data_IF_894023831773
#
_entry.id   IF_894023831773
#
_cell.length_a   1.000
_cell.length_b   1.000
_cell.length_c   1.000
_cell.angle_alpha   90.00
_cell.angle_beta   90.00
_cell.angle_gamma   90.00
#
_symmetry.space_group_name_H-M   'P 1'
#
loop_
_entity.id
_entity.type
_entity.pdbx_description
1 polymer ?
#
# COMPACT_ATOMS: atom_id res chain seq x y z
N UNK A 1 -26.66 -19.24 10.22
CA UNK A 1 -25.20 -19.04 11.17
C UNK A 1 -24.57 -20.01 11.44
N UNK A 2 -22.73 -19.69 11.36
CA UNK A 2 -22.14 -20.53 11.17
C UNK A 2 -21.20 -20.65 12.12
N UNK A 3 -21.25 -21.60 13.20
CA UNK A 3 -19.85 -21.69 14.55
C UNK A 3 -18.65 -21.85 13.40
N UNK A 4 -17.48 -20.86 13.92
CA UNK A 4 -16.45 -21.95 13.76
C UNK A 4 -15.29 -21.61 15.09
N UNK A 5 -14.16 -22.03 15.01
CA UNK A 5 -12.65 -21.24 15.63
C UNK A 5 -12.58 -19.71 15.58
N UNK A 6 -12.57 -19.31 14.61
CA UNK A 6 -11.79 -18.51 14.53
C UNK A 6 -12.65 -17.62 13.25
N UNK A 7 -13.06 -16.32 13.05
CA UNK A 7 -13.33 -15.41 12.12
C UNK A 7 -12.44 -14.65 11.43
N UNK A 8 -12.40 -14.18 10.10
CA UNK A 8 -11.21 -13.17 9.81
C UNK A 8 -11.95 -12.35 8.75
N UNK A 9 -11.73 -11.11 8.71
CA UNK A 9 -12.72 -9.98 8.46
C UNK A 9 -11.92 -9.41 7.79
N UNK A 10 -12.09 -9.72 6.09
CA UNK A 10 -11.33 -8.79 5.08
C UNK A 10 -10.37 -9.72 4.33
N UNK A 11 -10.20 -9.80 3.29
CA UNK A 11 -9.62 -10.87 2.27
C UNK A 11 -8.65 -10.16 0.92
N UNK A 12 -8.26 -9.65 1.82
CA UNK A 12 -6.56 -8.35 1.59
C UNK A 12 -5.45 -9.76 1.81
N UNK A 13 -3.90 -9.43 1.29
CA UNK A 13 -3.50 -10.37 1.81
C UNK A 13 -2.80 -11.07 3.62
N UNK A 14 -3.42 -9.80 4.49
CA UNK A 14 -3.48 -10.17 5.62
C UNK A 14 -4.41 -11.14 6.29
N UNK A 15 -5.36 -10.75 5.73
CA UNK A 15 -6.47 -11.61 6.00
C UNK A 15 -6.47 -13.11 5.15
N UNK A 16 -6.02 -13.06 4.16
CA UNK A 16 -6.18 -14.48 3.64
C UNK A 16 -4.85 -15.51 3.81
N UNK A 17 -3.65 -14.71 4.62
CA UNK A 17 -2.31 -15.20 5.35
C UNK A 17 -3.16 -15.80 6.66
N UNK A 18 -3.59 -14.99 7.22
CA UNK A 18 -4.25 -15.12 8.66
C UNK A 18 -5.07 -16.41 8.69
N UNK A 19 -6.40 -16.42 7.80
CA UNK A 19 -7.06 -17.78 7.72
C UNK A 19 -6.82 -18.82 7.11
N UNK A 20 -5.34 -18.88 5.97
CA UNK A 20 -4.55 -20.08 5.61
C UNK A 20 -3.93 -20.48 6.75
N UNK A 21 -2.86 -19.81 7.58
CA UNK A 21 -2.26 -20.31 8.85
C UNK A 21 -2.91 -20.69 9.82
N UNK A 22 -4.21 -20.17 10.27
CA UNK A 22 -5.69 -20.78 10.99
C UNK A 22 -5.74 -22.23 10.43
N UNK A 23 -6.24 -22.11 9.12
CA UNK A 23 -6.84 -23.33 8.91
C UNK A 23 -5.43 -24.64 8.50
N UNK A 24 -4.11 -23.78 8.31
CA UNK A 24 -3.44 -24.95 8.63
C UNK A 24 -2.99 -25.94 9.90
N UNK A 25 -3.31 -24.87 10.86
CA UNK A 25 -3.12 -25.27 12.16
C UNK A 25 -4.21 -26.45 12.70
N UNK A 26 -5.19 -26.63 11.91
CA UNK A 26 -6.33 -27.67 11.93
C UNK A 26 -8.29 -26.84 12.69
N UNK A 27 -8.09 -25.10 12.37
CA UNK A 27 -9.24 -25.00 13.14
C UNK A 27 -10.06 -24.70 12.03
N UNK A 28 -11.48 -24.89 12.14
CA UNK A 28 -12.06 -23.90 11.64
C UNK A 28 -12.29 -22.51 11.35
N UNK A 29 -12.31 -22.02 10.23
CA UNK A 29 -12.32 -20.83 9.85
C UNK A 29 -13.17 -20.13 8.61
N UNK A 30 -13.96 -19.18 9.32
CA UNK A 30 -14.66 -18.55 8.19
C UNK A 30 -13.82 -16.72 8.08
N UNK A 31 -13.62 -16.33 6.23
CA UNK A 31 -12.94 -15.73 6.00
C UNK A 31 -14.56 -14.43 5.47
N UNK A 32 -14.66 -13.54 5.80
CA UNK A 32 -15.79 -12.76 5.39
C UNK A 32 -15.01 -11.51 4.66
N UNK A 33 -15.60 -11.55 3.38
CA UNK A 33 -15.05 -10.04 2.43
C UNK A 33 -16.14 -9.00 1.86
N UNK A 34 -16.29 -8.20 1.96
CA UNK A 34 -17.19 -7.55 1.40
C UNK A 34 -17.41 -7.64 0.02
N UNK A 35 -16.81 -7.49 -0.56
CA UNK A 35 -16.54 -7.64 -1.68
C UNK A 35 -16.76 -9.00 -2.51
N UNK A 36 -17.16 -9.17 -4.33
CA UNK A 36 -16.79 -10.10 -5.15
C UNK A 36 -15.78 -11.25 -5.18
N UNK A 37 -15.05 -10.46 -4.72
CA UNK A 37 -13.52 -10.98 -5.10
C UNK A 37 -12.44 -10.58 -3.64
N UNK A 38 -11.75 -11.49 -3.85
CA UNK A 38 -10.19 -11.64 -2.47
C UNK A 38 -8.79 -10.09 -3.48
N UNK A 39 -8.22 -9.75 -2.41
CA UNK A 39 -7.16 -9.38 -2.73
C UNK A 39 -7.07 -8.00 -2.26
N UNK A 40 -8.38 -7.65 -1.77
CA UNK A 40 -8.23 -5.87 -1.02
C UNK A 40 -7.58 -4.63 -1.56
N UNK A 41 -6.70 -4.12 -1.44
CA UNK A 41 -5.70 -3.49 -2.04
C UNK A 41 -4.70 -3.53 -3.55
N UNK A 42 -4.83 -4.68 -3.59
CA UNK A 42 -4.12 -5.18 -4.57
C UNK A 42 -5.09 -5.99 -5.74
N UNK A 43 -5.07 -5.71 -6.74
CA UNK A 43 -6.76 -5.78 -7.63
C UNK A 43 -5.45 -6.44 -8.86
N UNK A 44 -5.90 -7.33 -9.83
CA UNK A 44 -5.56 -7.54 -11.12
C UNK A 44 -6.34 -8.56 -11.49
N UNK A 45 -6.78 -7.50 -13.17
CA UNK A 45 -7.96 -7.98 -13.98
C UNK A 45 -6.83 -8.67 -14.81
N UNK A 46 -7.89 -9.94 -14.87
CA UNK A 46 -7.31 -11.38 -15.79
C UNK A 46 -8.37 -10.69 -17.10
N UNK A 47 -7.99 -10.80 -17.75
CA UNK A 47 -8.18 -10.21 -19.46
C UNK A 47 -8.27 -11.59 -20.47
N UNK A 48 -9.78 -12.00 -21.07
CA UNK A 48 -9.80 -13.30 -22.35
C UNK A 48 -8.57 -13.01 -22.82
N UNK A 49 -8.39 -12.55 -23.40
CA UNK A 49 -6.61 -12.41 -24.57
C UNK A 49 -5.62 -13.00 -23.28
N UNK A 50 -5.69 -12.92 -22.13
CA UNK A 50 -4.34 -13.24 -21.23
C UNK A 50 -3.69 -12.44 -20.71
N UNK A 51 -3.87 -10.88 -20.90
CA UNK A 51 -3.40 -9.97 -20.47
C UNK A 51 -3.80 -10.14 -19.20
N UNK A 52 -2.89 -9.52 -18.50
CA UNK A 52 -2.97 -9.26 -17.00
C UNK A 52 -2.62 -7.89 -16.39
N UNK A 53 -3.56 -7.05 -15.99
CA UNK A 53 -3.19 -6.11 -15.31
C UNK A 53 -3.42 -5.75 -13.72
N UNK A 54 -2.27 -5.24 -12.98
CA UNK A 54 -2.33 -5.10 -11.57
C UNK A 54 -2.90 -3.74 -11.37
N UNK A 55 -4.02 -3.16 -11.25
CA UNK A 55 -4.88 -2.00 -11.06
C UNK A 55 -4.93 -1.62 -9.53
N UNK A 56 -4.51 -2.53 -8.70
CA UNK A 56 -3.77 -2.05 -7.28
C UNK A 56 -2.40 -2.02 -7.22
N UNK A 57 -1.94 -2.13 -5.52
CA UNK A 57 -0.13 -2.91 -5.36
C UNK A 57 0.16 -4.00 -6.59
N UNK A 58 1.12 -3.70 -6.61
CA UNK A 58 2.25 -4.67 -7.21
C UNK A 58 3.63 -5.43 -7.61
N UNK A 59 4.49 -4.72 -6.90
CA UNK A 59 5.71 -4.77 -7.01
C UNK A 59 6.34 -5.35 -5.37
N UNK A 60 7.19 -6.24 -5.65
CA UNK A 60 8.26 -6.62 -4.27
C UNK A 60 9.16 -6.52 -4.79
N UNK A 61 10.09 -6.43 -3.77
CA UNK A 61 11.45 -6.40 -3.57
C UNK A 61 12.34 -6.86 -2.68
N UNK A 62 13.68 -7.33 -2.65
CA UNK A 62 14.47 -7.58 -1.53
C UNK A 62 13.84 -7.38 -0.07
N UNK A 63 14.20 -8.73 0.76
CA UNK A 63 13.86 -8.16 1.76
C UNK A 63 12.32 -8.48 2.40
N UNK A 64 11.96 -8.49 1.41
CA UNK A 64 10.22 -8.74 1.76
C UNK A 64 10.13 -10.29 1.60
N UNK A 65 10.61 -10.93 2.68
CA UNK A 65 10.84 -12.17 2.72
C UNK A 65 9.43 -12.98 2.97
N UNK A 66 8.31 -12.81 3.41
CA UNK A 66 7.20 -13.07 3.81
C UNK A 66 6.30 -13.49 2.65
N UNK A 67 6.72 -12.50 1.53
CA UNK A 67 5.59 -12.29 0.52
C UNK A 67 6.61 -13.16 -0.31
N UNK A 68 7.55 -13.50 -0.42
CA UNK A 68 8.29 -14.41 -1.27
C UNK A 68 8.04 -15.79 -0.52
N UNK A 69 7.97 -15.89 0.56
CA UNK A 69 7.39 -17.10 1.20
C UNK A 69 6.41 -17.53 1.00
N UNK A 70 5.00 -16.82 0.82
CA UNK A 70 3.80 -17.48 0.20
C UNK A 70 3.96 -17.29 -1.00
N UNK A 71 4.48 -16.97 -2.26
CA UNK A 71 4.41 -17.03 -3.82
C UNK A 71 5.73 -18.69 -3.60
N UNK A 72 6.00 -18.61 -3.05
CA UNK A 72 7.47 -20.11 -2.96
C UNK A 72 5.99 -21.38 -2.54
N UNK A 73 5.48 -21.18 -1.48
CA UNK A 73 4.57 -21.83 -1.15
C UNK A 73 3.17 -22.06 -2.40
N UNK A 74 3.04 -21.32 -2.87
CA UNK A 74 1.79 -21.49 -4.00
C UNK A 74 2.74 -22.16 -5.48
N UNK A 75 4.16 -21.55 -5.46
CA UNK A 75 4.94 -21.76 -6.58
C UNK A 75 4.60 -20.58 -7.81
N UNK A 76 4.32 -19.54 -7.32
CA UNK A 76 3.95 -18.52 -7.88
C UNK A 76 5.49 -17.80 -8.68
N UNK A 77 6.27 -17.50 -9.68
CA UNK A 77 7.43 -17.31 -10.10
C UNK A 77 7.11 -15.57 -9.77
N UNK A 78 8.30 -15.29 -10.20
CA UNK A 78 8.35 -13.67 -10.35
C UNK A 78 9.35 -13.17 -11.29
N UNK A 79 9.23 -11.89 -11.89
CA UNK A 79 10.21 -11.67 -12.97
C UNK A 79 10.57 -9.60 -12.66
N UNK A 80 11.88 -9.71 -12.72
CA UNK A 80 12.53 -8.32 -12.81
C UNK A 80 11.73 -7.38 -12.88
N UNK A 81 11.28 -6.40 -12.67
CA UNK A 81 10.55 -4.67 -13.18
C UNK A 81 11.42 -4.50 -14.06
N UNK A 82 10.62 -3.79 -15.44
CA UNK A 82 11.55 -3.57 -16.16
C UNK A 82 12.42 -2.18 -15.79
N UNK A 83 13.26 -1.75 -16.19
CA UNK A 83 13.85 -0.28 -15.85
C UNK A 83 15.11 -0.23 -17.02
N UNK A 84 15.36 -0.57 -17.74
CA UNK A 84 16.36 -0.73 -19.07
C UNK A 84 16.31 0.74 -20.00
N UNK A 85 16.99 1.11 -19.76
CA UNK A 85 17.09 2.83 -20.81
C UNK A 85 17.02 3.50 -19.85
N UNK A 86 16.78 4.97 -19.89
CA UNK A 86 16.74 6.28 -19.40
C UNK A 86 15.24 6.42 -18.55
N UNK A 87 15.43 6.84 -17.37
CA UNK A 87 14.46 7.63 -16.67
C UNK A 87 13.93 9.00 -17.20
N UNK A 88 13.03 9.73 -16.73
CA UNK A 88 12.76 10.90 -17.00
C UNK A 88 12.21 11.43 -15.62
N UNK A 89 12.59 13.03 -15.49
CA UNK A 89 12.10 13.35 -14.24
C UNK A 89 11.61 15.07 -14.86
N UNK A 90 10.64 15.26 -14.25
CA UNK A 90 10.34 17.20 -14.68
C UNK A 90 10.03 17.54 -13.28
N UNK A 91 11.38 18.68 -13.11
CA UNK A 91 11.59 19.22 -11.54
C UNK A 91 11.36 20.32 -12.09
N UNK A 92 10.41 21.53 -10.97
CA UNK A 92 11.49 23.27 -11.45
C UNK A 92 11.19 23.86 -13.05
N UNK A 93 10.19 23.47 -13.27
CA UNK A 93 9.87 23.52 -14.96
C UNK A 93 10.98 22.80 -16.22
N UNK A 94 11.73 22.25 -15.94
CA UNK A 94 13.39 21.60 -16.51
C UNK A 94 12.83 20.17 -16.52
N UNK A 95 13.11 19.65 -17.65
CA UNK A 95 12.76 18.17 -18.54
C UNK A 95 14.18 17.20 -18.13
N UNK A 96 14.74 16.25 -17.38
CA UNK A 96 16.36 15.57 -17.50
C UNK A 96 15.69 14.25 -17.84
N UNK A 97 16.60 13.70 -18.83
CA UNK A 97 17.12 12.56 -18.66
C UNK A 97 17.90 12.18 -17.82
N UNK A 98 17.95 10.41 -17.37
CA UNK A 98 18.89 10.61 -16.59
C UNK A 98 18.47 8.37 -15.91
N UNK A 99 20.02 7.91 -15.58
CA UNK A 99 19.75 6.45 -15.35
C UNK A 99 20.54 6.58 -13.87
N UNK A 100 19.53 5.85 -13.10
CA UNK A 100 19.42 5.38 -11.37
C UNK A 100 18.84 6.50 -10.78
N UNK A 101 19.03 6.81 -9.61
CA UNK A 101 17.87 7.26 -8.66
C UNK A 101 17.50 9.11 -9.13
N UNK A 102 18.35 9.34 -9.38
CA UNK A 102 17.93 10.86 -9.46
C UNK A 102 19.31 11.39 -10.14
N UNK A 103 18.47 12.61 -11.30
CA UNK A 103 19.14 13.17 -12.21
C UNK A 103 20.50 14.03 -12.18
N UNK A 104 21.88 13.83 -11.93
CA UNK A 104 23.08 13.91 -11.65
C UNK A 104 23.06 15.53 -12.63
N UNK A 105 22.16 15.32 -13.34
CA UNK A 105 22.34 16.77 -14.19
C UNK A 105 21.60 17.92 -13.88
N UNK A 106 21.00 17.57 -12.41
CA UNK A 106 20.86 18.64 -11.58
C UNK A 106 21.56 19.83 -11.49
N UNK A 107 21.82 21.08 -11.18
CA UNK A 107 22.27 21.63 -10.43
C UNK A 107 23.49 20.90 -9.06
N UNK A 108 24.38 21.30 -8.97
CA UNK A 108 25.28 20.77 -8.24
C UNK A 108 24.77 21.05 -6.57
N UNK A 109 24.32 22.56 -6.29
CA UNK A 109 23.44 22.68 -5.07
C UNK A 109 22.01 22.11 -4.59
N UNK A 110 21.11 21.58 -5.74
CA UNK A 110 20.59 20.58 -5.62
C UNK A 110 20.57 19.52 -5.20
N UNK A 111 21.81 18.88 -6.02
CA UNK A 111 22.09 17.25 -5.65
C UNK A 111 22.65 16.90 -4.05
N UNK A 112 23.39 17.96 -3.91
CA UNK A 112 24.21 18.26 -2.36
C UNK A 112 23.02 18.57 -1.62
N UNK A 113 21.91 19.41 -1.99
CA UNK A 113 20.83 18.91 -0.96
C UNK A 113 19.90 18.01 -0.61
N UNK A 114 19.42 17.23 -1.79
CA UNK A 114 18.45 15.99 -1.53
C UNK A 114 20.17 15.01 -0.93
N UNK A 115 21.00 15.01 -1.01
CA UNK A 115 22.00 14.23 -0.75
C UNK A 115 22.62 14.11 0.64
N UNK A 116 22.15 15.41 1.40
CA UNK A 116 22.13 16.33 2.72
C UNK A 116 21.02 15.13 3.88
N UNK A 117 19.79 15.39 3.00
CA UNK A 117 18.20 15.13 3.37
C UNK A 117 18.32 14.02 3.77
N UNK A 118 19.27 13.07 2.59
CA UNK A 118 18.82 11.24 2.63
C UNK A 118 19.81 10.94 3.98
N UNK A 119 21.30 11.47 3.98
CA UNK A 119 22.18 11.32 5.01
C UNK A 119 21.67 11.71 6.86
N UNK A 120 20.52 12.42 6.64
CA UNK A 120 19.63 13.35 8.09
C UNK A 120 18.96 12.24 7.58
N UNK A 121 17.85 11.48 7.31
CA UNK A 121 16.61 10.89 7.19
C UNK A 121 17.35 9.47 7.94
N UNK A 122 18.47 8.83 6.70
CA UNK A 122 19.57 7.62 7.19
C UNK A 122 19.59 7.74 8.65
N UNK A 123 20.18 8.39 9.49
CA UNK A 123 20.77 8.83 10.55
C UNK A 123 18.99 8.54 11.43
N UNK A 124 18.56 9.30 11.47
CA UNK A 124 17.07 9.48 12.36
C UNK A 124 16.34 8.11 12.07
N UNK A 125 16.50 7.36 10.76
CA UNK A 125 15.87 6.08 10.60
C UNK A 125 16.64 4.71 11.66
N UNK A 126 18.20 5.14 11.85
CA UNK A 126 18.57 4.27 12.76
C UNK A 126 17.96 4.80 14.63
N UNK A 127 17.27 5.47 14.54
CA UNK A 127 16.92 5.44 16.45
C UNK A 127 15.25 5.28 16.19
N UNK A 128 14.76 4.87 15.31
CA UNK A 128 13.63 4.52 15.31
C UNK A 128 13.42 3.03 15.89
N UNK A 129 12.73 2.62 17.04
CA UNK A 129 12.57 1.45 17.22
C UNK A 129 11.14 0.78 16.70
N UNK A 130 11.44 -0.40 15.65
CA UNK A 130 10.28 -0.53 14.83
C UNK A 130 9.04 -1.11 15.84
N UNK A 131 9.17 -1.61 16.44
CA UNK A 131 8.01 -2.06 17.40
C UNK A 131 7.67 -1.26 18.41
N UNK A 132 8.37 -0.35 18.31
CA UNK A 132 7.22 1.26 19.41
C UNK A 132 8.14 2.43 18.73
N UNK A 133 7.60 2.86 17.55
CA UNK A 133 7.70 4.16 17.27
C UNK A 133 7.68 5.26 18.03
N UNK A 134 6.72 5.16 18.90
CA UNK A 134 6.49 6.31 19.97
C UNK A 134 7.84 6.22 20.50
N UNK A 135 8.16 5.15 20.84
CA UNK A 135 9.25 5.40 22.39
C UNK A 135 10.20 5.59 21.49
N UNK A 136 10.67 6.04 20.28
CA UNK A 136 12.17 7.03 19.89
C UNK A 136 12.45 8.17 20.82
N UNK A 137 13.84 8.59 21.02
CA UNK A 137 14.12 9.14 21.65
C UNK A 137 13.55 10.81 21.51
N UNK A 138 13.50 10.99 20.15
CA UNK A 138 12.71 12.42 19.99
C UNK A 138 11.65 12.39 19.47
N UNK A 139 10.60 11.48 19.85
CA UNK A 139 9.56 10.91 19.24
C UNK A 139 8.75 11.88 18.88
N UNK A 140 8.22 12.54 20.51
CA UNK A 140 7.04 13.44 20.51
C UNK A 140 7.48 14.40 19.67
N UNK A 141 8.80 15.46 19.69
CA UNK A 141 9.83 16.43 18.65
C UNK A 141 9.32 16.20 17.29
N UNK A 142 9.27 14.53 16.34
CA UNK A 142 9.14 14.37 15.06
C UNK A 142 7.58 14.26 14.70
N UNK A 143 7.11 14.05 15.94
CA UNK A 143 5.31 13.51 15.61
C UNK A 143 4.39 15.21 15.74
N UNK A 144 5.26 16.23 16.35
CA UNK A 144 4.79 17.25 16.20
C UNK A 144 4.85 18.08 14.75
N UNK A 145 6.10 17.31 14.35
CA UNK A 145 6.17 18.22 12.86
C UNK A 145 5.49 17.51 11.29
N UNK A 146 5.03 17.86 11.05
CA UNK A 146 4.60 17.66 9.45
C UNK A 146 5.67 17.32 8.76
N UNK A 147 5.76 16.60 7.88
CA UNK A 147 6.85 16.32 7.07
C UNK A 147 7.24 17.59 5.47
N UNK A 148 6.14 18.44 5.66
CA UNK A 148 6.52 19.81 4.95
C UNK A 148 7.26 20.61 5.65
N UNK A 149 6.71 20.55 7.31
CA UNK A 149 7.62 21.61 7.89
C UNK A 149 8.87 21.53 8.13
N UNK A 150 8.92 20.21 8.17
CA UNK A 150 10.83 19.70 8.50
C UNK A 150 11.47 19.52 7.31
N UNK A 151 10.58 19.78 5.78
CA UNK A 151 11.16 19.83 5.02
C UNK A 151 11.72 21.56 4.56
N UNK A 152 10.84 22.44 5.40
CA UNK A 152 10.96 23.93 4.78
C UNK A 152 11.89 24.45 5.80
N UNK A 153 12.65 23.77 6.48
CA UNK A 153 13.66 23.84 7.33
C UNK A 153 14.98 23.45 7.03
N UNK A 154 14.88 21.87 5.78
CA UNK A 154 15.74 21.28 5.98
C UNK A 154 16.19 21.13 4.66
N UNK A 155 16.18 22.17 3.31
CA UNK A 155 16.08 22.23 2.00
C UNK A 155 16.13 23.41 1.69
N UNK A 156 17.09 23.79 1.13
CA UNK A 156 17.50 25.37 0.58
C UNK A 156 17.29 25.31 -1.06
N UNK A 157 17.84 24.35 -1.43
CA UNK A 157 17.27 24.10 -3.28
C UNK A 157 15.82 24.23 -3.19
N UNK A 158 15.24 24.77 -4.11
CA UNK A 158 13.77 24.82 -4.51
C UNK A 158 13.27 23.36 -5.62
N UNK A 159 14.74 22.96 -6.24
CA UNK A 159 14.66 21.90 -7.04
C UNK A 159 14.55 20.29 -6.15
N UNK A 160 15.39 20.14 -5.04
CA UNK A 160 14.87 19.52 -3.94
C UNK A 160 14.14 19.51 -3.20
N UNK A 161 13.62 20.53 -2.72
CA UNK A 161 12.53 20.70 -1.77
C UNK A 161 11.19 19.68 -2.69
N UNK A 162 11.09 20.64 -3.78
CA UNK A 162 10.00 19.82 -4.63
C UNK A 162 9.62 18.57 -5.29
N UNK A 163 11.08 17.97 -5.07
CA UNK A 163 11.43 16.53 -5.42
C UNK A 163 11.03 15.91 -3.77
N UNK A 164 11.50 16.19 -2.81
CA UNK A 164 11.39 15.73 -2.09
C UNK A 164 10.04 15.76 -1.27
N UNK A 165 9.36 16.49 -1.55
CA UNK A 165 8.04 17.13 -0.71
C UNK A 165 7.05 15.94 -1.85
N UNK A 166 7.44 15.85 -3.32
CA UNK A 166 6.29 15.21 -3.73
C UNK A 166 6.51 14.02 -4.29
N UNK A 167 7.95 13.32 -3.82
CA UNK A 167 7.74 11.60 -3.41
C UNK A 167 7.24 11.27 -2.41
N UNK A 168 7.06 11.86 -1.03
CA UNK A 168 6.85 11.48 -0.03
C UNK A 168 5.38 11.98 0.11
N UNK A 169 4.89 13.07 -0.71
CA UNK A 169 3.36 13.35 -0.89
C UNK A 169 2.50 11.42 -1.86
N UNK A 170 3.44 11.46 -2.73
CA UNK A 170 3.04 10.52 -3.29
C UNK A 170 2.97 9.05 -2.94
N UNK A 171 4.29 8.68 -2.25
CA UNK A 171 4.27 7.43 -1.21
C UNK A 171 2.87 7.36 -0.35
N UNK A 172 2.78 8.57 0.10
CA UNK A 172 1.44 8.04 1.16
C UNK A 172 0.01 8.79 0.18
N UNK A 173 0.02 9.21 -0.91
CA UNK A 173 -0.69 9.59 -1.80
C UNK A 173 -1.56 10.46 -0.87
N UNK A 174 -0.98 11.87 0.00
CA UNK A 174 -1.70 12.92 0.75
C UNK A 174 -0.79 13.93 0.38
N UNK A 175 -1.00 14.90 1.07
CA UNK A 175 0.10 16.36 1.33
C UNK A 175 1.05 16.36 2.10
N UNK A 176 2.16 17.04 2.01
CA UNK A 176 3.13 16.74 2.77
C UNK A 176 2.94 17.39 4.73
N UNK A 177 1.60 18.35 4.48
CA UNK A 177 1.88 18.82 5.44
C UNK A 177 0.60 17.80 6.18
N UNK A 178 0.02 16.71 5.72
CA UNK A 178 -0.94 15.99 6.52
C UNK A 178 0.01 14.92 7.09
N UNK A 179 1.18 14.88 7.28
CA UNK A 179 1.79 13.38 7.44
C UNK A 179 2.58 13.60 8.28
N UNK A 180 3.03 13.28 9.77
CA UNK A 180 4.08 13.14 10.53
C UNK A 180 5.39 12.89 10.23
N UNK A 181 5.90 13.90 10.90
CA UNK A 181 7.60 13.06 10.11
C UNK A 181 7.85 12.00 11.18
N UNK A 182 7.34 11.59 12.02
CA UNK A 182 7.88 10.70 13.21
C UNK A 182 7.14 9.00 12.11
N UNK A 183 6.05 9.27 11.64
CA UNK A 183 5.79 8.31 10.95
C UNK A 183 6.46 8.17 8.97
N UNK A 184 6.45 8.98 8.71
CA UNK A 184 7.52 8.74 7.55
C UNK A 184 9.24 8.46 7.92
N UNK A 185 9.55 8.58 9.27
CA UNK A 185 10.85 8.05 9.62
C UNK A 185 10.88 6.09 10.18
N UNK A 186 9.09 5.99 11.06
CA UNK A 186 9.23 4.97 11.12
C UNK A 186 8.55 3.79 10.12
N UNK A 187 7.63 4.22 8.97
CA UNK A 187 7.94 3.76 7.79
C UNK A 187 8.88 2.97 7.39
N UNK A 188 9.57 4.31 6.72
CA UNK A 188 11.42 4.14 5.90
C UNK A 188 11.99 2.97 6.89
N UNK A 189 12.40 3.31 8.28
CA UNK A 189 13.13 2.40 9.39
C UNK A 189 12.28 1.00 9.29
N UNK A 190 10.90 0.99 9.33
CA UNK A 190 10.72 -0.63 9.19
C UNK A 190 10.91 -1.13 8.18
N UNK A 191 11.18 -0.42 6.42
CA UNK A 191 11.54 -1.07 5.28
C UNK A 191 13.16 -1.14 4.80
N UNK A 192 14.11 -0.62 5.68
CA UNK A 192 15.20 -0.72 5.83
C UNK A 192 15.76 0.34 5.29
N UNK A 193 15.15 1.34 4.98
CA UNK A 193 16.04 3.09 5.02
C UNK A 193 15.05 3.55 3.54
N UNK A 194 15.48 4.63 3.61
CA UNK A 194 14.88 6.02 2.59
C UNK A 194 15.42 5.28 1.05
N UNK A 195 16.13 4.94 0.97
CA UNK A 195 16.92 4.13 -0.10
C UNK A 195 16.15 3.05 -0.54
N UNK A 196 15.56 2.04 0.50
CA UNK A 196 14.92 1.07 -0.37
C UNK A 196 13.50 1.54 -0.58
N UNK A 197 12.98 2.77 0.23
CA UNK A 197 11.23 3.08 0.09
C UNK A 197 11.41 3.84 -1.19
N UNK A 198 12.01 4.57 -1.37
CA UNK A 198 12.46 5.22 -2.83
C UNK A 198 12.99 4.66 -3.84
N UNK A 199 13.90 3.71 -4.00
CA UNK A 199 14.29 3.38 -4.87
C UNK A 199 13.33 1.92 -6.07
N UNK A 200 13.50 1.71 -7.27
CA UNK A 200 13.24 0.72 -8.09
C UNK A 200 13.81 -0.42 -8.05
N UNK A 201 15.40 -0.27 -8.85
CA UNK A 201 16.29 -1.39 -9.18
C UNK A 201 16.99 -1.54 -7.56
N UNK A 202 16.47 -3.28 -7.06
CA UNK A 202 17.16 -3.83 -5.93
C UNK A 202 17.06 -2.76 -4.55
N UNK A 203 15.09 -2.09 -5.16
CA UNK A 203 14.38 -1.80 -4.05
C UNK A 203 13.14 -1.95 -3.98
N UNK A 204 12.22 -1.18 -2.97
CA UNK A 204 10.94 -2.04 -3.10
C UNK A 204 10.05 -2.25 -4.08
N UNK A 205 10.21 -1.94 -5.49
CA UNK A 205 9.47 -2.08 -6.59
C UNK A 205 10.50 -2.78 -8.06
N UNK A 206 11.02 -3.74 -7.03
CA UNK A 206 12.44 -4.54 -7.94
C UNK A 206 12.00 -5.84 -8.97
N UNK A 207 10.79 -6.67 -8.41
CA UNK A 207 10.00 -7.45 -9.47
C UNK A 207 8.45 -7.31 -9.18
N UNK A 208 8.17 -8.29 -10.07
CA UNK A 208 6.34 -8.37 -10.03
C UNK A 208 5.99 -9.82 -10.32
N UNK A 209 5.01 -10.75 -9.62
CA UNK A 209 4.32 -11.90 -9.84
C UNK A 209 4.22 -11.83 -11.31
N UNK A 210 4.49 -13.38 -11.56
CA UNK A 210 3.91 -13.68 -12.89
C UNK A 210 2.48 -14.12 -12.96
N UNK A 211 1.48 -13.56 -13.60
CA UNK A 211 0.30 -13.18 -13.70
C UNK A 211 -0.65 -12.41 -12.45
N UNK A 212 0.35 -11.66 -12.23
CA UNK A 212 -0.03 -10.50 -10.81
C UNK A 212 -0.13 -10.71 -9.63
N UNK A 213 -0.33 -9.86 -8.71
CA UNK A 213 -0.44 -10.44 -7.94
C UNK A 213 -1.70 -11.19 -7.49
N UNK A 214 -3.05 -11.17 -7.94
CA UNK A 214 -4.13 -11.82 -8.41
C UNK A 214 -3.93 -13.54 -8.34
N UNK A 215 -2.25 -13.82 -9.16
CA UNK A 215 -1.88 -15.22 -9.08
C UNK A 215 -1.45 -15.86 -7.76
N UNK A 216 -1.11 -14.96 -6.68
CA UNK A 216 -1.10 -15.32 -5.51
C UNK A 216 -2.55 -15.26 -4.78
N UNK A 217 -3.59 -14.09 -4.42
CA UNK A 217 -4.66 -14.53 -4.61
C UNK A 217 -5.52 -15.90 -4.80
N UNK A 218 -5.46 -16.12 -6.03
CA UNK A 218 -6.07 -17.46 -6.75
C UNK A 218 -5.77 -18.34 -5.86
N UNK A 219 -4.69 -18.62 -5.92
CA UNK A 219 -3.63 -20.03 -5.20
C UNK A 219 -4.29 -20.07 -3.46
N UNK A 220 -4.08 -18.90 -2.59
CA UNK A 220 -4.58 -19.06 -1.17
C UNK A 220 -5.96 -19.22 -1.35
N UNK A 221 -7.10 -18.56 -2.30
CA UNK A 221 -7.92 -18.33 -2.16
C UNK A 221 -8.76 -19.87 -2.25
N UNK A 222 -8.17 -20.67 -3.29
CA UNK A 222 -8.22 -22.47 -3.46
C UNK A 222 -7.61 -23.14 -2.38
N UNK A 223 -7.31 -23.07 -1.71
CA UNK A 223 -6.54 -23.52 -0.41
C UNK A 223 -7.46 -23.55 0.69
N UNK A 224 -7.74 -22.06 1.22
CA UNK A 224 -9.03 -21.51 1.80
C UNK A 224 -10.06 -22.32 1.59
N UNK A 225 -10.93 -22.37 0.24
CA UNK A 225 -12.20 -23.37 -0.53
C UNK A 225 -13.13 -22.01 0.46
N UNK A 226 -13.82 -23.12 0.56
CA UNK A 226 -15.16 -23.29 1.43
C UNK A 226 -15.57 -21.65 2.52
N UNK A 227 -13.92 -21.63 3.28
CA UNK A 227 -13.80 -21.12 3.99
C UNK A 227 -13.91 -19.56 3.71
N UNK A 228 -13.88 -19.30 2.74
CA UNK A 228 -14.16 -17.69 2.15
C UNK A 228 -15.53 -17.41 1.93
N UNK A 229 -16.28 -16.39 2.79
CA UNK A 229 -17.51 -15.80 1.98
C UNK A 229 -17.06 -14.83 1.50
N UNK A 230 -18.11 -14.19 0.55
CA UNK A 230 -17.53 -13.02 -0.85
C UNK A 230 -18.83 -12.33 -0.68
N UNK A 231 -19.07 -11.08 -0.92
CA UNK A 231 -20.34 -10.27 -0.84
C UNK A 231 -20.99 -10.23 0.84
N UNK A 232 -19.76 -10.25 1.86
CA UNK A 232 -20.21 -10.88 2.99
C UNK A 232 -19.94 -9.09 4.04
N UNK A 233 -20.08 -7.78 3.42
CA UNK A 233 -19.89 -6.94 4.51
C UNK A 233 -20.21 -6.97 5.96
N UNK A 234 -18.94 -6.84 6.66
CA UNK A 234 -19.34 -7.04 8.51
C UNK A 234 -19.73 -5.52 8.78
N UNK A 235 -21.20 -5.53 9.63
CA UNK A 235 -21.75 -4.42 9.83
C UNK A 235 -21.69 -3.84 11.42
N UNK A 236 -21.58 -5.27 12.32
CA UNK A 236 -21.16 -5.15 13.57
C UNK A 236 -20.13 -6.72 14.44
N UNK A 237 -19.48 -6.05 15.54
CA UNK A 237 -18.79 -7.64 16.06
C UNK A 237 -19.58 -6.91 17.47
N UNK A 238 -19.94 -8.06 18.27
CA UNK A 238 -20.25 -7.61 19.47
C UNK A 238 -19.40 -9.06 20.22
N UNK A 239 -18.77 -9.40 21.32
CA UNK A 239 -18.18 -10.19 21.94
C UNK A 239 -18.57 -9.74 23.48
N UNK A 240 -18.74 -10.92 23.96
CA UNK A 240 -18.48 -11.47 25.70
C UNK A 240 -17.55 -12.43 26.02
N UNK A 241 -18.27 -12.99 27.36
CA UNK A 241 -17.10 -14.07 27.94
C UNK A 241 -17.33 -15.79 26.87
N UNK A 242 -18.32 -15.72 26.24
CA UNK A 242 -18.17 -17.22 25.65
C UNK A 242 -17.38 -16.99 24.20
N UNK A 243 -17.58 -16.13 23.85
CA UNK A 243 -17.05 -15.53 22.13
C UNK A 243 -17.17 -14.01 21.11
N UNK A 244 -17.26 -14.11 20.04
CA UNK A 244 -17.71 -12.95 19.33
C UNK A 244 -18.42 -13.30 18.32
N UNK A 245 -19.52 -12.67 17.83
CA UNK A 245 -20.81 -12.47 17.23
C UNK A 245 -19.89 -11.40 15.86
N UNK A 246 -19.85 -11.90 14.92
CA UNK A 246 -19.80 -11.34 13.64
C UNK A 246 -21.05 -11.27 12.66
N UNK A 247 -21.74 -10.08 12.49
CA UNK A 247 -23.10 -9.83 11.52
C UNK A 247 -22.54 -9.47 10.21
N UNK A 248 -23.10 -9.98 9.14
CA UNK A 248 -22.86 -9.20 8.19
C UNK A 248 -24.58 -9.02 7.47
N UNK A 249 -24.88 -8.41 6.48
CA UNK A 249 -26.28 -8.00 5.98
C UNK A 249 -27.29 -9.44 5.75
N UNK A 250 -26.19 -10.80 5.73
CA UNK A 250 -27.18 -11.83 5.11
C UNK A 250 -26.58 -12.95 6.32
N UNK A 251 -25.53 -12.74 6.50
CA UNK A 251 -24.68 -13.68 7.19
C UNK A 251 -24.52 -13.40 8.56
N UNK A 252 -24.59 -14.35 9.84
CA UNK A 252 -23.80 -14.00 11.29
C UNK A 252 -23.03 -15.17 11.59
N UNK A 253 -21.85 -14.63 11.89
CA UNK A 253 -20.81 -16.39 12.57
C UNK A 253 -20.86 -15.79 13.34
N UNK A 254 -20.27 -16.88 14.73
CA UNK A 254 -20.19 -16.85 15.75
C UNK A 254 -18.41 -17.82 15.50
N UNK A 255 -17.62 -16.79 16.30
CA UNK A 255 -16.41 -17.71 16.66
C UNK A 255 -15.53 -17.52 18.32
N UNK A 256 -14.57 -17.89 18.37
CA UNK A 256 -14.15 -17.96 19.92
C UNK A 256 -13.25 -15.93 19.74
N UNK A 257 -12.68 -16.12 18.76
CA UNK A 257 -12.16 -14.68 18.04
C UNK A 257 -11.98 -14.24 16.94
N UNK A 258 -11.75 -13.11 16.92
CA UNK A 258 -11.94 -12.71 15.34
C UNK A 258 -10.93 -11.55 14.82
N UNK A 259 -10.67 -11.73 14.09
CA UNK A 259 -8.86 -10.97 13.32
C UNK A 259 -9.82 -10.32 12.41
N UNK A 260 -9.40 -8.70 12.84
CA UNK A 260 -9.85 -7.75 11.78
C UNK A 260 -8.65 -7.19 11.01
N UNK A 261 -8.79 -7.22 9.41
CA UNK A 261 -8.00 -7.42 8.70
C UNK A 261 -8.32 -6.45 7.57
N UNK A 262 -9.19 -5.33 7.84
CA UNK A 262 -9.62 -3.93 6.91
C UNK A 262 -8.59 -3.35 7.43
N UNK A 263 -8.97 -1.99 5.89
CA UNK A 263 -7.52 -0.41 6.19
C UNK A 263 -8.55 -0.39 7.68
N UNK A 264 -7.75 0.47 8.40
CA UNK A 264 -7.95 1.08 10.19
C UNK A 264 -9.04 2.09 9.59
N UNK A 265 -9.15 2.77 8.75
CA UNK A 265 -10.89 4.03 8.06
C UNK A 265 -11.72 3.08 7.72
N UNK A 266 -11.89 1.93 7.23
CA UNK A 266 -13.00 0.93 7.11
C UNK A 266 -13.25 0.21 8.32
N UNK A 267 -12.56 -0.20 9.15
CA UNK A 267 -12.85 -0.56 10.62
C UNK A 267 -13.41 -0.41 11.46
N UNK A 268 -13.40 1.08 11.07
CA UNK A 268 -13.94 2.44 12.08
C UNK A 268 -15.25 2.54 11.74
N UNK A 269 -16.07 2.30 10.28
CA UNK A 269 -17.53 1.74 10.28
C UNK A 269 -18.36 0.66 10.66
N UNK A 270 -17.45 -0.23 11.04
CA UNK A 270 -17.94 -1.14 12.08
C UNK A 270 -18.55 -1.30 12.90
N UNK A 271 -19.63 -1.28 13.74
CA UNK A 271 -20.19 -0.91 15.05
C UNK A 271 -19.65 -2.31 16.08
N UNK A 272 -19.03 -1.44 17.46
CA UNK A 272 -18.47 -2.82 18.03
C UNK A 272 -18.96 -2.84 19.58
N UNK A 273 -19.05 -3.69 20.37
CA UNK A 273 -19.99 -4.78 21.48
C UNK A 273 -19.55 -4.90 22.00
N UNK A 274 -18.82 -4.37 22.84
CA UNK A 274 -18.80 -3.37 23.77
C UNK A 274 -17.98 -2.22 22.76
N UNK A 275 -18.18 -0.94 23.02
CA UNK A 275 -17.56 -0.40 22.58
C UNK A 275 -15.96 -0.08 22.97
N UNK A 276 -15.07 -0.36 21.50
CA UNK A 276 -13.88 -0.23 21.68
C UNK A 276 -13.22 1.11 22.95
N UNK A 277 -12.25 0.34 23.28
CA UNK A 277 -11.23 1.16 23.94
C UNK A 277 -10.81 2.39 23.22
N UNK A 278 -10.89 3.74 24.15
CA UNK A 278 -10.84 5.26 23.66
C UNK A 278 -9.62 5.52 23.09
N UNK A 279 -8.27 4.86 23.11
CA UNK A 279 -7.37 4.84 22.37
C UNK A 279 -7.13 4.20 20.64
N UNK A 280 -7.75 2.88 20.92
CA UNK A 280 -8.27 2.37 19.77
C UNK A 280 -9.20 3.05 19.05
N UNK A 281 -10.34 3.67 19.54
CA UNK A 281 -11.18 5.01 19.00
C UNK A 281 -10.84 5.87 18.50
N UNK A 282 -9.93 6.43 18.95
CA UNK A 282 -9.34 7.85 18.30
C UNK A 282 -8.18 7.43 17.14
N UNK A 283 -7.76 6.22 17.50
CA UNK A 283 -7.11 5.90 16.14
C UNK A 283 -7.64 5.55 14.81
N UNK A 284 -9.09 4.86 15.14
CA UNK A 284 -9.55 4.84 13.98
C UNK A 284 -10.24 6.02 12.89
N UNK A 285 -10.31 6.87 13.97
CA UNK A 285 -10.58 8.13 13.88
C UNK A 285 -9.48 9.36 12.79
N UNK A 286 -8.15 8.78 13.04
CA UNK A 286 -7.23 10.03 12.93
C UNK A 286 -5.62 9.12 12.06
N UNK A 287 -6.37 8.42 11.28
CA UNK A 287 -5.28 7.28 10.20
C UNK A 287 -6.18 7.40 8.86
N UNK A 288 -6.30 8.22 8.24
CA UNK A 288 -6.62 8.30 6.39
C UNK A 288 -5.75 7.80 6.05
N UNK A 289 -6.32 7.69 4.76
CA UNK A 289 -6.15 6.64 3.04
C UNK A 289 -5.75 7.66 2.64
N UNK A 290 -5.17 8.28 1.67
CA UNK A 290 -4.48 9.15 0.89
C UNK A 290 -6.14 9.00 -0.55
N UNK A 291 -5.65 9.76 -1.48
CA UNK A 291 -5.89 9.60 -3.22
C UNK A 291 -5.70 9.45 -4.12
N UNK A 292 -5.86 8.00 -4.69
CA UNK A 292 -5.05 7.88 -5.99
C UNK A 292 -5.76 7.03 -7.19
N UNK A 293 -5.56 7.64 -8.20
CA UNK A 293 -5.80 6.78 -9.39
C UNK A 293 -4.46 6.21 -9.74
N UNK A 294 -4.67 5.00 -10.29
CA UNK A 294 -4.09 4.24 -11.21
C UNK A 294 -4.66 3.46 -12.35
N UNK A 295 -3.86 3.71 -13.18
CA UNK A 295 -4.40 4.02 -15.42
C UNK A 295 -3.20 3.40 -15.39
N UNK A 296 -3.68 1.87 -16.02
CA UNK A 296 -3.09 1.89 -17.23
C UNK A 296 -3.18 1.76 -18.98
N UNK A 297 -2.03 1.76 -19.48
CA UNK A 297 -2.24 2.58 -20.72
C UNK A 297 -2.20 0.99 -21.46
N UNK A 298 -2.70 0.39 -22.39
CA UNK A 298 -2.35 -0.68 -23.27
C UNK A 298 -1.90 -0.09 -24.66
N UNK A 299 -0.78 -0.21 -24.79
CA UNK A 299 -0.53 -0.38 -26.71
C UNK A 299 0.02 -1.51 -27.00
N UNK A 300 -0.29 -1.51 -28.46
CA UNK A 300 0.47 -2.55 -29.73
C UNK A 300 1.77 -3.24 -29.25
N UNK A 301 2.60 -2.30 -28.44
CA UNK A 301 3.99 -2.43 -28.48
C UNK A 301 4.41 -1.34 -27.24
N UNK A 302 5.66 -1.91 -26.24
CA UNK A 302 5.98 -0.58 -25.52
C UNK A 302 7.02 0.14 -26.11
N UNK A 303 6.11 0.93 -26.89
CA UNK A 303 6.85 1.87 -28.19
C UNK A 303 8.34 2.38 -27.51
N UNK A 304 8.07 3.32 -26.53
CA UNK A 304 9.22 4.16 -25.89
C UNK A 304 10.24 3.04 -25.08
N UNK A 305 10.71 2.07 -25.15
CA UNK A 305 11.28 1.57 -25.11
C UNK A 305 12.71 1.70 -26.49
N UNK A 306 12.26 1.93 -27.52
CA UNK A 306 12.81 2.25 -29.01
C UNK A 306 13.63 3.11 -28.84
N UNK A 307 12.40 4.20 -28.02
CA UNK A 307 13.54 5.50 -27.69
C UNK A 307 14.79 4.97 -26.72
N UNK A 308 14.67 4.06 -26.21
CA UNK A 308 15.86 4.39 -24.88
C UNK A 308 15.15 4.45 -24.10
N UNK A 309 14.10 4.97 -23.53
CA UNK A 309 13.54 4.73 -22.01
C UNK A 309 12.99 3.86 -21.53
N UNK A 310 13.29 3.70 -20.49
CA UNK A 310 12.33 3.01 -19.78
C UNK A 310 10.81 2.56 -18.67
N UNK A 311 9.90 3.60 -19.92
CA UNK A 311 8.68 3.77 -19.56
C UNK A 311 8.51 4.56 -17.77
N UNK A 312 9.86 5.01 -16.86
CA UNK A 312 9.80 5.56 -16.01
C UNK A 312 9.62 6.85 -16.05
N UNK A 313 8.93 7.89 -15.66
CA UNK A 313 8.84 9.23 -15.50
C UNK A 313 8.38 9.68 -14.05
N UNK A 314 8.75 10.58 -13.42
CA UNK A 314 8.27 11.30 -12.40
C UNK A 314 8.10 13.19 -12.56
N UNK A 315 6.62 13.36 -11.99
CA UNK A 315 6.65 14.82 -12.67
C UNK A 315 5.88 15.59 -11.71
N UNK A 316 6.33 16.10 -10.70
CA UNK A 316 5.03 16.86 -9.70
C UNK A 316 4.16 17.39 -9.96
N UNK A 317 3.13 17.26 -9.46
CA UNK A 317 2.25 18.66 -9.83
C UNK A 317 1.52 17.82 -11.08
N UNK A 318 2.07 17.03 -11.77
CA UNK A 318 1.47 16.52 -13.03
C UNK A 318 0.20 15.59 -13.23
N UNK A 319 -0.83 15.25 -13.68
CA UNK A 319 -2.13 14.28 -13.65
C UNK A 319 -1.29 13.21 -14.28
N UNK A 320 -0.24 13.00 -14.48
CA UNK A 320 0.35 11.49 -14.43
C UNK A 320 1.45 11.71 -13.78
N UNK A 321 1.69 11.96 -12.36
CA UNK A 321 2.80 12.11 -11.26
C UNK A 321 3.90 11.55 -11.62
N UNK A 322 3.42 10.06 -11.70
CA UNK A 322 4.30 8.41 -11.94
C UNK A 322 3.80 8.32 -12.89
N UNK A 323 5.08 7.55 -14.20
CA UNK A 323 4.67 6.70 -15.31
C UNK A 323 5.49 5.60 -14.54
N UNK A 324 5.18 4.09 -14.92
CA UNK A 324 6.40 2.87 -14.76
C UNK A 324 5.80 1.62 -15.77
N UNK A 325 6.88 1.54 -16.48
CA UNK A 325 6.55 0.50 -17.52
C UNK A 325 5.82 -1.12 -16.95
N UNK A 326 5.03 -1.16 -17.40
CA UNK A 326 4.36 -2.99 -16.80
C UNK A 326 3.86 -3.68 -17.40
N UNK A 327 4.80 -3.65 -18.65
CA UNK A 327 4.24 -4.74 -19.25
C UNK A 327 4.68 -6.31 -18.81
N UNK A 328 3.57 -7.10 -18.71
CA UNK A 328 4.47 -8.44 -18.28
C UNK A 328 5.52 -9.31 -18.49
N UNK A 329 5.97 -10.24 -18.03
CA UNK A 329 7.22 -11.22 -18.13
C UNK A 329 7.06 -11.43 -19.70
N UNK A 330 6.16 -11.44 -20.56
CA UNK A 330 6.82 -11.52 -21.97
C UNK A 330 6.84 -10.44 -22.81
N UNK A 331 7.28 -9.03 -21.91
CA UNK A 331 7.14 -8.08 -22.68
C UNK A 331 6.49 -7.19 -23.46
N UNK A 332 4.85 -8.14 -23.83
CA UNK A 332 4.18 -7.26 -24.83
C UNK A 332 2.61 -7.96 -24.32
N UNK A 333 2.01 -7.27 -24.83
CA UNK A 333 1.59 -5.97 -25.23
C UNK A 333 2.30 -4.87 -24.35
N UNK A 334 2.17 -3.48 -25.03
CA UNK A 334 2.39 -2.42 -24.03
C UNK A 334 1.88 -2.13 -23.40
N UNK A 335 2.21 -2.40 -21.34
CA UNK A 335 1.34 -1.86 -20.77
C UNK A 335 2.68 -0.67 -19.71
N UNK A 336 1.85 0.31 -19.96
CA UNK A 336 2.10 2.27 -18.78
C UNK A 336 1.62 2.14 -18.64
N UNK A 337 1.54 1.99 -16.88
CA UNK A 337 1.00 2.54 -15.43
C UNK A 337 1.26 4.03 -14.97
N UNK A 338 0.23 4.59 -15.39
CA UNK A 338 0.16 5.80 -14.67
C UNK A 338 -0.65 5.73 -13.52
N UNK A 339 0.25 6.77 -12.40
CA UNK A 339 -0.15 7.16 -11.48
C UNK A 339 -0.54 8.13 -10.78
N UNK A 340 -1.39 8.46 -10.52
CA UNK A 340 -1.96 9.86 -9.82
C UNK A 340 -1.67 9.95 -8.23
N UNK A 341 -1.22 10.94 -7.54
CA UNK A 341 -1.16 10.71 -6.18
C UNK A 341 -1.68 11.81 -5.53
N UNK A 342 -2.05 11.93 -4.48
CA UNK A 342 -2.39 13.18 -3.29
C UNK A 342 -3.37 14.51 -4.04
N UNK A 343 -3.10 15.39 -3.68
CA UNK A 343 -3.37 16.86 -4.22
C UNK A 343 -3.72 16.67 -5.33
N UNK A 344 -2.87 16.26 -6.58
CA UNK A 344 -3.72 16.23 -7.70
C UNK A 344 -4.76 15.25 -8.13
N UNK A 345 -4.45 13.67 -7.44
CA UNK A 345 -5.49 13.03 -7.93
C UNK A 345 -7.23 13.78 -7.39
N UNK A 346 -6.99 14.21 -6.02
CA UNK A 346 -8.05 14.99 -5.55
C UNK A 346 -8.60 16.07 -6.93
N UNK A 347 -7.59 16.65 -7.36
CA UNK A 347 -8.18 17.70 -8.35
C UNK A 347 -8.53 16.91 -9.54
N UNK A 348 -7.84 15.99 -10.10
CA UNK A 348 -8.78 15.18 -11.23
C UNK A 348 -9.61 14.29 -11.16
N UNK A 349 -9.40 14.03 -9.71
CA UNK A 349 -11.18 13.29 -9.27
C UNK A 349 -12.17 14.15 -9.26
N UNK A 350 -12.13 15.38 -9.99
CA UNK A 350 -13.27 16.30 -10.06
C UNK A 350 -13.94 16.52 -11.43
N UNK A 351 -12.86 16.48 -12.40
CA UNK A 351 -12.97 16.13 -13.62
C UNK A 351 -14.00 15.21 -13.94
N UNK A 352 -14.79 15.38 -15.22
CA UNK A 352 -15.50 14.18 -15.78
C UNK A 352 -14.13 13.08 -16.22
N UNK A 353 -14.75 11.66 -16.81
CA UNK A 353 -14.14 10.69 -16.98
C UNK A 353 -13.06 10.98 -18.48
N UNK A 354 -13.76 11.86 -19.53
CA UNK A 354 -13.25 12.30 -20.63
C UNK A 354 -12.40 13.26 -20.32
N UNK A 355 -11.87 14.46 -19.54
CA UNK A 355 -11.68 15.14 -19.14
C UNK A 355 -10.36 14.71 -18.45
N UNK A 356 -10.46 14.24 -17.41
CA UNK A 356 -9.25 13.54 -17.07
C UNK A 356 -8.70 12.23 -17.51
N UNK A 357 -9.27 12.15 -18.54
CA UNK A 357 -8.38 10.72 -19.92
C UNK A 357 -7.15 12.08 -20.54
N UNK A 358 -8.15 12.80 -21.00
CA UNK A 358 -7.72 13.52 -21.97
C UNK A 358 -6.39 14.52 -21.41
N UNK A 359 -6.29 14.67 -19.56
CA UNK A 359 -5.39 15.49 -19.12
C UNK A 359 -4.15 14.18 -18.66
N UNK A 360 -4.59 13.13 -18.22
CA UNK A 360 -3.56 12.01 -18.64
C UNK A 360 -2.85 11.42 -19.69
N UNK A 361 -3.65 11.77 -20.86
CA UNK A 361 -3.17 11.42 -22.56
C UNK A 361 -1.98 12.72 -22.78
N UNK A 362 -2.40 13.29 -22.11
CA UNK A 362 -2.07 15.27 -22.72
C UNK A 362 -0.63 14.91 -22.34
N UNK A 363 -0.93 14.43 -20.33
CA UNK A 363 0.78 14.78 -20.03
C UNK A 363 1.47 13.42 -19.80
N UNK A 364 0.79 12.72 -20.68
CA UNK A 364 2.12 11.25 -21.13
C UNK A 364 2.42 11.76 -22.24
N UNK A 365 1.64 11.95 -23.08
CA UNK A 365 2.39 12.57 -24.41
C UNK A 365 3.55 13.23 -23.99
N UNK A 366 3.59 14.86 -23.59
CA UNK A 366 4.61 15.76 -23.22
C UNK A 366 5.55 14.55 -22.93
N UNK A 367 5.49 13.42 -22.17
CA UNK A 367 6.75 12.85 -22.31
C UNK A 367 7.57 11.32 -23.02
N UNK A 368 6.65 11.20 -23.76
CA UNK A 368 6.95 9.95 -24.69
C UNK A 368 6.08 10.18 -25.79
N UNK A 369 5.65 11.39 -26.34
CA UNK A 369 5.51 11.79 -28.05
C UNK A 369 4.04 11.09 -27.92
N UNK A 370 3.91 11.67 -29.49
CA UNK A 370 2.01 11.39 -29.88
C UNK A 370 1.91 10.16 -29.76
N UNK A 371 2.45 9.17 -29.75
CA UNK A 371 2.45 7.32 -29.80
C UNK A 371 1.28 7.61 -28.33
N UNK A 372 1.60 8.07 -27.57
CA UNK A 372 0.81 8.22 -26.26
C UNK A 372 -0.22 8.67 -26.23
N UNK A 373 -0.53 9.33 -27.07
CA UNK A 373 -1.89 9.94 -27.02
C UNK A 373 -3.16 8.95 -27.78
N UNK A 374 -2.82 7.64 -28.19
CA UNK A 374 -3.82 6.91 -29.29
C UNK A 374 -3.53 4.92 -27.81
N UNK A 375 -3.73 5.15 -27.02
CA UNK A 375 -3.97 3.23 -26.22
C UNK A 375 -5.00 2.76 -26.57
N UNK A 376 -4.74 1.50 -27.03
CA UNK A 376 -5.26 0.88 -27.30
C UNK A 376 -6.86 0.40 -26.30
N UNK A 377 -6.05 0.58 -25.44
CA UNK A 377 -7.16 0.87 -23.72
C UNK A 377 -6.54 1.53 -23.10
N UNK A 378 -7.56 1.94 -22.22
CA UNK A 378 -7.36 3.26 -20.97
C UNK A 378 -8.05 2.49 -20.07
N UNK A 379 -7.50 2.09 -18.55
CA UNK A 379 -8.37 1.03 -17.62
C UNK A 379 -7.88 2.04 -16.65
N UNK A 380 -9.06 2.70 -15.57
CA UNK A 380 -8.63 3.37 -14.46
C UNK A 380 -9.28 2.86 -13.48
N UNK A 381 -8.44 2.91 -12.66
CA UNK A 381 -8.60 2.89 -11.12
C UNK A 381 -8.85 3.73 -10.00
N UNK A 382 -10.39 4.36 -9.74
CA UNK A 382 -9.84 5.07 -8.68
C UNK A 382 -10.26 4.79 -7.22
N UNK A 383 -8.75 4.49 -6.49
CA UNK A 383 -8.66 3.88 -5.17
C UNK A 383 -9.56 5.35 -4.15
N UNK A 384 -9.87 6.60 -4.48
CA UNK A 384 -10.42 7.44 -3.41
C UNK A 384 -12.00 7.07 -3.10
N UNK A 385 -12.29 6.68 -4.01
CA UNK A 385 -13.66 6.90 -4.04
C UNK A 385 -14.03 4.97 -3.68
N UNK A 386 -12.94 3.94 -3.67
CA UNK A 386 -13.58 2.79 -3.61
C UNK A 386 -13.87 2.20 -2.10
N UNK A 387 -15.21 1.91 -2.10
CA UNK A 387 -16.31 1.81 -0.55
C UNK A 387 -15.63 0.68 0.37
N UNK A 388 -14.60 0.08 0.48
CA UNK A 388 -14.19 -1.10 0.91
C UNK A 388 -12.32 -0.70 0.76
N UNK A 389 -11.99 0.16 0.75
CA UNK A 389 -11.20 0.29 1.08
C UNK A 389 -10.82 1.82 1.59
N UNK A 390 -11.54 2.98 1.00
CA UNK A 390 -11.57 4.01 1.51
C UNK A 390 -10.22 4.77 1.16
N UNK A 391 -9.45 4.77 0.25
CA UNK A 391 -8.11 5.13 -0.50
C UNK A 391 -7.56 4.08 -0.90
N UNK A 392 -6.10 4.88 -0.96
CA UNK A 392 -4.70 4.15 -1.26
C UNK A 392 -3.47 4.75 -0.36
N UNK A 393 -2.45 4.85 -0.39
CA UNK A 393 -2.12 3.14 -0.37
C UNK A 393 -1.90 2.94 0.54
N UNK A 394 -1.52 3.07 1.93
CA UNK A 394 -1.36 2.96 2.96
C UNK A 394 -1.94 4.02 3.94
N UNK A 395 -2.51 3.61 5.30
CA UNK A 395 -3.46 4.18 6.15
C UNK A 395 -1.58 5.25 6.67
N UNK A 396 -1.83 6.66 6.31
CA UNK A 396 -0.29 7.59 7.75
C UNK A 396 -1.48 8.39 8.82
N UNK A 397 -0.25 8.58 9.54
CA UNK A 397 -0.66 9.74 10.88
C UNK A 397 -0.48 10.88 10.65
N UNK A 398 -1.43 11.73 11.06
CA UNK A 398 -1.21 13.34 10.68
C UNK A 398 0.05 13.85 12.08
N UNK A 399 0.35 14.72 12.48
CA UNK A 399 1.11 15.20 13.75
C UNK A 399 0.36 14.68 14.84
N UNK A 400 1.42 14.29 15.91
CA UNK A 400 0.48 14.00 17.13
C UNK A 400 -0.73 13.03 17.30
N UNK A 401 -0.64 11.89 16.59
CA UNK A 401 -1.16 10.57 16.30
C UNK A 401 -0.81 9.24 16.77
N UNK A 402 0.86 9.21 16.08
CA UNK A 402 1.20 8.42 16.44
C UNK A 402 1.99 8.45 18.02
N UNK A 403 2.25 9.12 18.58
CA UNK A 403 2.85 8.63 19.95
C UNK A 403 1.91 8.91 21.06
N UNK A 404 0.57 9.10 20.39
CA UNK A 404 -0.56 9.56 21.87
C UNK A 404 -1.31 8.01 21.46
N UNK A 405 -1.36 7.32 20.12
CA UNK A 405 -2.25 6.50 19.97
C UNK A 405 -1.67 5.31 19.48
N UNK A 406 -0.44 5.44 19.01
CA UNK A 406 0.33 4.17 18.59
C UNK A 406 0.43 2.53 18.90
N UNK A 407 0.36 2.55 20.42
CA UNK A 407 0.44 1.33 20.90
C UNK A 407 -0.97 0.36 20.39
N UNK A 408 -2.34 1.11 20.43
CA UNK A 408 -3.41 1.02 19.97
C UNK A 408 -3.19 0.09 18.52
N UNK A 409 -2.42 0.61 17.89
CA UNK A 409 -2.46 -0.26 16.52
C UNK A 409 -2.51 -1.86 16.55
N UNK A 410 -1.55 -2.19 17.29
CA UNK A 410 -1.62 -3.62 17.31
C UNK A 410 -2.73 -4.59 18.96
N UNK A 411 -2.59 -3.78 19.85
CA UNK A 411 -2.78 -3.97 21.26
C UNK A 411 -4.65 -4.70 20.80
N UNK A 412 -4.80 -6.35 21.39
CA UNK A 412 -6.01 -6.52 20.95
C UNK A 412 -7.18 -6.15 22.08
N UNK A 413 -8.01 -5.55 21.43
CA UNK A 413 -9.29 -5.57 22.48
C UNK A 413 -10.30 -6.62 22.76
N UNK A 414 -9.80 -7.43 24.29
CA UNK A 414 -10.42 -8.47 24.76
C UNK A 414 -10.66 -9.71 23.53
N UNK A 415 -11.48 -10.66 22.44
CA UNK A 415 -11.23 -11.23 21.50
C UNK A 415 -11.39 -10.68 20.42
N UNK A 416 -10.94 -9.38 19.79
CA UNK A 416 -11.12 -9.06 18.51
C UNK A 416 -9.44 -8.52 18.23
N UNK A 417 -8.74 -8.85 17.34
CA UNK A 417 -7.15 -9.23 16.68
C UNK A 417 -7.37 -7.97 15.98
N UNK A 418 -5.70 -7.48 15.02
CA UNK A 418 -5.61 -6.94 14.24
C UNK A 418 -4.81 -7.22 13.53
N UNK A 419 -5.26 -7.34 11.89
CA UNK A 419 -4.04 -7.51 11.39
C UNK A 419 -4.36 -6.12 9.97
N UNK A 420 -3.23 -6.13 8.92
CA UNK A 420 -3.00 -5.24 7.63
C UNK A 420 -2.14 -4.92 7.96
N UNK A 421 -1.06 -4.37 6.70
CA UNK A 421 0.20 -4.13 6.88
C UNK A 421 0.30 -2.85 7.61
N UNK A 422 -0.39 -2.08 7.99
CA UNK A 422 -0.52 -1.08 9.33
C UNK A 422 -0.52 -1.24 10.56
N UNK A 423 -0.22 -3.12 10.79
CA UNK A 423 -0.06 -3.16 11.77
C UNK A 423 1.38 -4.07 12.20
N UNK A 424 1.98 -4.06 10.69
CA UNK A 424 3.10 -4.85 10.90
C UNK A 424 4.44 -3.50 11.08
N UNK A 425 5.14 -4.18 12.48
CA UNK A 425 6.54 -3.61 12.65
C UNK A 425 7.80 -3.69 11.67
N UNK A 426 7.38 -4.88 11.03
CA UNK A 426 8.70 -4.47 9.44
C UNK A 426 7.59 -4.56 8.14
N UNK A 427 8.24 -3.48 7.27
CA UNK A 427 7.75 -3.71 5.81
C UNK A 427 6.19 -2.89 6.05
N UNK A 428 6.25 -1.70 6.77
CA UNK A 428 4.78 -0.83 6.85
C UNK A 428 4.62 -0.34 5.70
N UNK A 429 2.77 -0.86 5.72
CA UNK A 429 2.47 -0.36 4.15
C UNK A 429 2.72 -0.72 2.68
N UNK A 430 4.23 -2.14 3.09
CA UNK A 430 3.97 -2.86 1.97
C UNK A 430 3.02 -4.09 1.86
N UNK A 431 2.80 -5.20 1.07
CA UNK A 431 2.42 -6.46 0.89
C UNK A 431 2.88 -7.70 1.81
N UNK A 432 4.32 -6.93 1.82
CA UNK A 432 5.53 -7.86 2.71
C UNK A 432 4.99 -7.83 4.23
N UNK A 433 4.41 -6.57 4.54
CA UNK A 433 4.20 -6.13 6.39
C UNK A 433 2.68 -6.81 6.14
N UNK A 434 1.85 -6.86 4.94
CA UNK A 434 0.50 -7.23 5.27
C UNK A 434 0.53 -9.03 5.78
N UNK A 435 1.08 -9.73 4.95
CA UNK A 435 1.59 -11.17 4.81
C UNK A 435 2.39 -11.23 6.11
N UNK A 436 3.05 -10.53 6.44
CA UNK A 436 3.15 -10.21 8.28
C UNK A 436 2.14 -10.91 9.22
N UNK A 437 1.60 -9.06 8.99
CA UNK A 437 0.77 -8.86 10.15
C UNK A 437 -0.25 -10.21 10.48
N UNK A 438 -0.25 -10.61 9.21
CA UNK A 438 -1.48 -12.17 9.07
C UNK A 438 -1.06 -13.45 10.10
N UNK A 439 -0.18 -13.60 9.57
CA UNK A 439 0.91 -14.76 10.30
C UNK A 439 0.77 -13.98 11.92
N UNK A 440 1.20 -13.00 12.32
CA UNK A 440 1.68 -12.68 13.37
C UNK A 440 -0.15 -12.77 14.21
N UNK A 441 -0.55 -12.55 13.56
CA UNK A 441 -2.18 -12.51 14.23
C UNK A 441 -3.08 -13.78 14.41
N UNK A 442 -2.53 -14.87 13.22
CA UNK A 442 -2.97 -16.49 13.75
C UNK A 442 -2.19 -16.94 15.04
N UNK A 443 -0.93 -16.29 14.64
CA UNK A 443 -0.54 -17.16 16.11
C UNK A 443 -0.91 -16.61 17.40
N UNK A 444 -1.28 -15.08 17.64
CA UNK A 444 -1.59 -14.51 18.55
C UNK A 444 -3.11 -14.51 19.09
N UNK A 445 -4.07 -15.26 18.08
CA UNK A 445 -5.37 -16.01 18.45
C UNK A 445 -4.79 -16.85 18.87
N UNK A 446 -4.28 -18.17 18.50
CA UNK A 446 -4.05 -19.72 18.90
C UNK A 446 -3.19 -19.69 20.17
N UNK A 447 -2.23 -18.52 20.88
CA UNK A 447 -1.88 -18.12 22.08
C UNK A 447 -2.59 -17.88 22.80
N UNK A 448 -3.70 -16.87 22.88
CA UNK A 448 -4.72 -16.45 23.34
C UNK A 448 -5.77 -17.16 23.84
N UNK A 449 -6.05 -17.85 23.18
CA UNK A 449 -7.10 -19.04 23.22
C UNK A 449 -6.80 -20.06 23.95
N UNK A 450 -5.35 -20.97 24.10
CA UNK A 450 -4.67 -21.73 24.36
C UNK A 450 -4.30 -21.37 26.65
N UNK A 451 -4.21 -20.10 26.61
CA UNK A 451 -4.29 -19.33 27.52
C UNK A 451 -5.66 -19.38 28.37
N UNK A 452 -6.59 -19.09 27.59
CA UNK A 452 -8.23 -19.35 27.97
C UNK A 452 -8.64 -20.72 28.44
N UNK A 453 -8.20 -21.40 28.13
CA UNK A 453 -8.56 -23.06 28.35
C UNK A 453 -8.04 -23.47 29.87
N UNK A 454 -6.33 -23.01 29.40
CA UNK A 454 -5.52 -23.42 31.04
C UNK A 454 -6.01 -23.17 32.05
#
# INVERSE_FOLDING_TARGET
>A
MADVDYCVVGAGFAGLTAALRLKQAGHSVALLEARDRVGGRTFTEQRDDGLWIDRGGAWIGPGQDAIYGLMNEFGVPSYKQYADGEAMMFVDGKKYRYKGTIPLSMSPWAVTNIGAVFLELTQMCKSIPVEAPWDAPKAKKWDQLSWAAWLDRNTLSKPAHELLESSISGLYTSAASEISLLFVLYQMASAGGPSFVLGVKDAAEDARPVGGMGAIHRAVAAALGDSIHLSQPVRSITQDADGVTVRCDDMVVRARRVVVAVPIAIASQIIYEPMLPVDRSFLHQRMPLGACFKIALVYDEPFWRADGLSGQSFSPGSPANLTIDSCTDTGNPGVLTVITEGPVARQIGKLSDDERKKAVLDAVAERFGDKALSPVDYLEQNWAVERYSGGAMISHTPPGVLTEFGPALREPCGRIHWAGTETSAKMYGFIDGAVRSGERAATEVMEREAMTVA
#
